data_IF_904066401046
#
_entry.id   IF_904066401046
#
_cell.length_a   1.000
_cell.length_b   1.000
_cell.length_c   1.000
_cell.angle_alpha   90.00
_cell.angle_beta   90.00
_cell.angle_gamma   90.00
#
_symmetry.space_group_name_H-M   'P 1'
#
loop_
_entity.id
_entity.type
_entity.pdbx_description
1 polymer ?
#
# COMPACT_ATOMS: atom_id res chain seq x y z
N UNK A 1 8.20 -4.83 7.46
CA UNK A 1 7.14 -4.43 7.16
C UNK A 1 7.33 -2.91 7.57
N UNK A 2 6.97 -3.02 8.38
CA UNK A 2 7.01 -1.91 9.14
C UNK A 2 7.76 -0.60 9.07
N UNK A 3 9.02 -0.80 9.16
CA UNK A 3 10.27 -0.28 9.03
C UNK A 3 10.24 0.56 7.57
N UNK A 4 9.73 -0.01 6.96
CA UNK A 4 9.69 0.10 5.22
C UNK A 4 9.11 1.17 4.89
N UNK A 5 7.87 1.19 5.79
CA UNK A 5 6.64 2.54 5.47
C UNK A 5 7.05 3.32 5.98
N UNK A 6 7.59 3.23 7.41
CA UNK A 6 8.27 4.51 8.05
C UNK A 6 9.29 5.31 7.31
N UNK A 7 10.45 4.46 6.55
CA UNK A 7 11.24 5.39 5.53
C UNK A 7 10.58 5.94 4.23
N UNK A 8 9.29 5.35 4.48
CA UNK A 8 8.40 5.68 2.81
C UNK A 8 7.48 7.16 2.85
N UNK A 9 7.46 7.27 4.36
CA UNK A 9 6.68 8.46 4.99
C UNK A 9 4.99 7.86 5.28
N UNK A 10 4.97 6.27 5.24
CA UNK A 10 3.75 5.37 4.90
C UNK A 10 3.22 5.23 6.15
N UNK A 11 3.99 5.25 7.19
CA UNK A 11 3.61 5.05 8.86
C UNK A 11 4.57 6.29 10.04
N UNK A 12 3.91 6.05 11.09
CA UNK A 12 4.48 7.06 12.10
C UNK A 12 5.80 5.92 12.88
N UNK A 13 6.85 6.37 12.94
CA UNK A 13 8.01 5.45 13.99
C UNK A 13 7.61 5.46 15.57
N UNK A 14 6.75 6.44 16.07
CA UNK A 14 6.46 6.73 17.23
C UNK A 14 5.45 5.32 17.55
N UNK A 15 4.52 5.03 16.61
CA UNK A 15 3.14 4.48 16.47
C UNK A 15 3.96 3.11 16.66
N UNK A 16 3.88 3.02 17.57
CA UNK A 16 4.43 0.88 17.86
C UNK A 16 4.01 -0.30 17.76
N UNK A 17 2.80 -0.19 16.75
CA UNK A 17 1.53 -1.15 16.05
C UNK A 17 1.96 -1.29 14.70
N UNK A 18 1.81 -2.57 13.91
CA UNK A 18 2.41 -2.84 13.18
C UNK A 18 1.11 -3.11 11.80
N UNK A 19 1.32 -2.43 11.06
CA UNK A 19 0.56 -2.32 9.95
C UNK A 19 0.01 -3.22 9.07
N UNK A 20 0.91 -4.43 8.95
CA UNK A 20 1.02 -5.70 8.29
C UNK A 20 -0.30 -6.91 9.36
N UNK A 21 -0.03 -6.71 10.35
CA UNK A 21 -1.32 -7.35 11.18
C UNK A 21 -2.42 -6.72 12.06
N UNK A 22 -2.36 -5.32 11.79
CA UNK A 22 -3.64 -4.85 12.23
C UNK A 22 -4.53 -4.03 11.24
N UNK A 23 -5.69 -4.34 10.98
CA UNK A 23 -6.58 -3.90 9.50
C UNK A 23 -6.76 -2.38 9.90
N UNK A 24 -7.52 -1.87 11.29
CA UNK A 24 -6.89 -0.28 10.90
C UNK A 24 -5.95 0.24 10.68
N UNK A 25 -4.73 -0.28 11.15
CA UNK A 25 -3.71 0.22 10.80
C UNK A 25 -3.01 0.15 9.18
N UNK A 26 -3.21 -0.74 8.78
CA UNK A 26 -3.49 -1.19 7.35
C UNK A 26 -4.11 -0.05 6.50
N UNK A 27 -5.89 0.05 7.17
CA UNK A 27 -6.14 1.47 6.47
C UNK A 27 -5.43 2.53 6.30
N UNK A 28 -5.26 2.92 7.49
CA UNK A 28 -4.66 4.66 7.79
C UNK A 28 -3.39 4.74 6.81
N UNK A 29 -2.56 3.11 6.53
CA UNK A 29 -1.39 3.06 5.90
C UNK A 29 -1.77 3.64 4.22
N UNK A 30 -3.07 3.33 3.62
CA UNK A 30 -3.60 3.65 2.70
C UNK A 30 -4.36 4.84 2.61
N UNK A 31 -4.70 5.39 3.56
CA UNK A 31 -5.61 7.21 3.68
C UNK A 31 -4.10 7.65 3.78
N UNK A 32 -2.67 7.55 4.12
CA UNK A 32 -2.04 7.99 4.16
C UNK A 32 -0.83 8.08 2.53
N UNK A 33 -1.42 7.27 1.89
CA UNK A 33 -1.05 7.05 0.61
C UNK A 33 -1.48 8.24 -0.42
N UNK A 34 -2.74 8.44 0.06
CA UNK A 34 -3.90 9.42 -0.84
C UNK A 34 -3.94 9.21 -2.36
N UNK A 35 -3.90 8.17 -2.39
CA UNK A 35 -4.11 7.67 -4.14
C UNK A 35 -5.71 6.70 -3.46
N UNK A 36 -6.34 6.93 -4.82
CA UNK A 36 -7.59 6.08 -4.72
C UNK A 36 -7.22 4.22 -4.87
N UNK A 37 -7.90 3.40 -3.87
CA UNK A 37 -7.26 1.82 -4.02
C UNK A 37 -8.65 0.78 -4.17
N UNK A 38 -8.56 -0.52 -4.34
CA UNK A 38 -9.72 -1.36 -4.15
C UNK A 38 -9.10 -2.88 -4.22
N UNK A 39 -9.50 -3.37 -3.42
CA UNK A 39 -9.92 -4.81 -3.17
C UNK A 39 -9.79 -5.39 -4.56
N UNK A 40 -8.53 -6.11 -5.14
CA UNK A 40 -7.98 -6.78 -6.45
C UNK A 40 -8.44 -8.22 -6.73
N UNK A 41 -8.94 -8.75 -5.43
CA UNK A 41 -9.39 -10.32 -5.36
C UNK A 41 -8.66 -11.69 -4.77
N UNK A 42 -8.85 -12.78 -4.56
CA UNK A 42 -7.61 -13.46 -4.16
C UNK A 42 -6.67 -14.23 -5.70
N UNK A 43 -5.79 -14.39 -5.10
CA UNK A 43 -4.66 -14.61 -6.59
C UNK A 43 -4.83 -16.50 -6.84
N UNK A 44 -4.54 -17.36 -7.51
CA UNK A 44 -5.16 -18.76 -7.29
C UNK A 44 -3.87 -19.40 -6.51
N UNK A 45 -2.99 -19.34 -5.40
CA UNK A 45 -2.55 -19.37 -4.57
C UNK A 45 -3.08 -19.10 -3.28
N UNK A 46 -4.62 -18.30 -3.37
CA UNK A 46 -5.01 -17.96 -2.19
C UNK A 46 -4.90 -16.58 -1.19
N UNK A 47 -3.88 -16.00 -1.86
CA UNK A 47 -3.38 -14.57 -1.26
C UNK A 47 -4.53 -13.44 -1.80
N UNK A 48 -4.17 -12.68 -1.05
CA UNK A 48 -5.08 -11.53 -0.80
C UNK A 48 -4.40 -10.45 -1.86
N UNK A 49 -4.70 -9.90 -3.12
CA UNK A 49 -4.29 -8.61 -3.76
C UNK A 49 -5.26 -7.44 -3.54
N UNK A 50 -4.39 -5.98 -3.38
CA UNK A 50 -5.02 -4.58 -3.53
C UNK A 50 -4.24 -3.87 -4.81
N UNK A 51 -5.43 -3.26 -5.15
CA UNK A 51 -4.73 -2.59 -6.39
C UNK A 51 -4.68 -0.82 -6.08
N UNK A 52 -3.65 -0.05 -6.29
CA UNK A 52 -3.96 1.31 -5.92
C UNK A 52 -3.55 1.69 -7.92
N UNK A 53 -4.65 2.80 -7.59
CA UNK A 53 -4.95 3.37 -8.94
C UNK A 53 -4.27 5.03 -9.33
N UNK A 54 -4.40 5.58 -10.32
CA UNK A 54 -4.12 6.88 -10.63
C UNK A 54 -5.56 7.64 -10.60
N UNK A 55 -5.26 8.40 -9.75
CA UNK A 55 -6.51 9.01 -9.57
C UNK A 55 -6.87 10.14 -10.84
N UNK A 56 -6.32 10.19 -12.15
CA UNK A 56 -6.82 10.99 -13.02
C UNK A 56 -7.43 10.41 -13.89
N UNK A 57 -7.10 8.70 -14.39
CA UNK A 57 -7.42 7.88 -15.55
C UNK A 57 -7.95 6.74 -14.75
N UNK A 58 -8.16 6.28 -13.67
CA UNK A 58 -8.28 5.14 -12.91
C UNK A 58 -7.61 4.08 -13.35
N UNK A 59 -6.60 4.07 -14.11
CA UNK A 59 -5.71 3.02 -14.20
C UNK A 59 -4.81 2.31 -13.00
N UNK A 60 -4.72 1.01 -12.97
CA UNK A 60 -3.58 0.63 -11.58
C UNK A 60 -2.37 0.75 -12.13
N UNK A 61 -1.72 1.63 -10.74
CA UNK A 61 -0.07 2.35 -10.77
C UNK A 61 0.60 0.95 -10.55
N UNK A 62 -0.24 0.31 -9.21
CA UNK A 62 0.38 -0.85 -8.28
C UNK A 62 -0.01 -1.58 -8.30
N UNK A 63 0.40 -2.75 -7.37
CA UNK A 63 -0.08 -3.64 -6.87
C UNK A 63 0.49 -4.20 -5.69
N UNK A 64 -0.12 -5.07 -4.76
CA UNK A 64 0.07 -5.97 -3.43
C UNK A 64 -0.31 -6.98 -3.07
N UNK A 65 0.38 -8.06 -3.08
CA UNK A 65 -0.16 -8.97 -2.27
C UNK A 65 0.29 -9.70 -1.35
N UNK A 66 -0.74 -10.39 -0.57
CA UNK A 66 -0.39 -10.56 0.61
C UNK A 66 -0.71 -11.77 1.37
N UNK A 67 -0.71 -12.44 2.63
CA UNK A 67 -1.06 -13.20 2.90
C UNK A 67 -2.27 -13.17 3.87
N UNK A 68 -2.61 -12.05 4.39
CA UNK A 68 -3.95 -11.40 4.47
C UNK A 68 -4.21 -9.82 3.68
N UNK A 69 -5.25 -9.47 4.22
CA UNK A 69 -5.45 -8.45 3.62
C UNK A 69 -4.88 -7.02 4.05
N UNK A 70 -3.85 -7.18 5.40
CA UNK A 70 -3.37 -6.43 6.31
C UNK A 70 -2.02 -6.03 5.38
N UNK A 71 -1.36 -6.98 5.00
CA UNK A 71 -0.27 -7.18 4.38
C UNK A 71 -0.29 -7.16 2.96
N UNK A 72 -1.46 -7.17 2.22
CA UNK A 72 -1.47 -6.88 0.85
C UNK A 72 -1.43 -5.36 0.80
N UNK A 73 -2.46 -4.99 1.59
CA UNK A 73 -3.06 -3.28 1.90
C UNK A 73 -1.31 -2.54 1.80
N UNK A 74 -0.36 -3.14 2.51
CA UNK A 74 0.79 -2.46 3.03
C UNK A 74 1.86 -2.51 1.74
N UNK A 75 1.67 -3.44 1.67
CA UNK A 75 2.62 -4.09 -0.45
C UNK A 75 2.09 -3.12 -1.10
N UNK A 76 1.10 -2.80 -1.90
CA UNK A 76 0.19 -2.15 -2.06
C UNK A 76 0.36 -0.54 -2.26
N UNK A 77 1.04 0.03 -1.24
CA UNK A 77 0.86 1.25 -1.03
C UNK A 77 2.54 1.34 -1.11
N UNK A 78 3.41 0.73 -0.07
CA UNK A 78 4.63 0.85 -0.45
C UNK A 78 5.18 0.35 -2.26
N UNK A 79 4.82 -0.18 -2.90
CA UNK A 79 4.54 -0.37 -4.15
C UNK A 79 4.39 0.97 -4.95
N UNK A 80 3.10 1.84 -4.62
CA UNK A 80 2.33 2.57 -5.22
C UNK A 80 3.78 4.34 -5.01
N UNK A 81 3.92 4.23 -3.66
CA UNK A 81 4.54 5.19 -2.79
C UNK A 81 5.96 5.06 -3.74
N UNK A 82 6.63 4.30 -4.45
CA UNK A 82 8.13 4.11 -4.92
C UNK A 82 7.82 4.06 -6.02
N UNK A 83 6.54 4.33 -7.00
CA UNK A 83 6.51 4.78 -8.60
C UNK A 83 5.93 6.43 -8.47
N UNK A 84 5.38 6.84 -7.03
CA UNK A 84 5.50 8.40 -7.09
C UNK A 84 6.65 8.60 -6.98
N UNK A 85 7.63 8.40 -6.28
CA UNK A 85 8.54 8.96 -6.03
C UNK A 85 9.59 8.90 -6.97
N UNK A 86 9.79 7.55 -8.10
CA UNK A 86 10.11 7.82 -9.66
C UNK A 86 9.83 8.84 -10.07
N UNK A 87 8.60 9.43 -10.30
CA UNK A 87 7.83 10.51 -11.51
C UNK A 87 8.21 11.67 -10.91
N UNK A 88 8.78 11.87 -8.94
CA UNK A 88 8.53 13.02 -8.53
C UNK A 88 10.13 13.51 -9.07
N UNK A 89 11.13 12.18 -9.45
CA UNK A 89 12.65 12.89 -9.55
C UNK A 89 12.68 13.03 -10.93
N UNK A 90 11.52 12.80 -12.08
CA UNK A 90 11.52 13.27 -13.87
C UNK A 90 10.96 14.45 -13.69
N UNK A 91 10.73 15.07 -13.03
CA UNK A 91 10.59 16.67 -13.43
C UNK A 91 10.91 17.61 -12.57
#
# INVERSE_FOLDING_TARGET
>A
MRERLIRMNLWDEGDRRNPAQDMNCAWSVLARLGAPYRFGGRTPDGRVEFLVLDLADGRVVASGCGTTSEEAMCRAALAARGVQETNAVRH
#
